data_IF_054101667815
#
_entry.id   IF_054101667815
#
_cell.length_a   1.000
_cell.length_b   1.000
_cell.length_c   1.000
_cell.angle_alpha   90.00
_cell.angle_beta   90.00
_cell.angle_gamma   90.00
#
_symmetry.space_group_name_H-M   'P 1'
#
loop_
_entity.id
_entity.type
_entity.pdbx_description
1 polymer ?
#
# COMPACT_ATOMS: atom_id res chain seq x y z
N UNK A 1 -12.80 4.81 17.34
CA UNK A 1 -13.27 5.93 16.46
C UNK A 1 -12.15 6.65 17.21
N UNK A 2 -10.59 7.03 16.68
CA UNK A 2 -9.38 7.52 16.96
C UNK A 2 -9.96 8.76 15.85
N UNK A 3 -10.14 10.08 17.01
CA UNK A 3 -9.89 11.31 16.11
C UNK A 3 -8.19 11.74 15.56
N UNK A 4 -8.10 10.93 14.21
CA UNK A 4 -6.99 11.64 13.51
C UNK A 4 -7.27 13.13 12.99
N UNK A 5 -6.06 14.12 12.92
CA UNK A 5 -6.64 15.53 12.18
C UNK A 5 -6.48 15.38 10.96
N UNK A 6 -7.58 15.37 9.85
CA UNK A 6 -7.55 15.46 8.75
C UNK A 6 -6.76 16.99 8.00
N UNK A 7 -5.27 16.97 7.43
CA UNK A 7 -5.31 18.18 6.73
C UNK A 7 -6.24 19.22 6.18
N UNK A 8 -5.93 20.06 6.45
CA UNK A 8 -7.89 20.95 5.35
C UNK A 8 -7.75 20.88 3.79
N UNK A 9 -6.18 20.83 3.45
CA UNK A 9 -6.19 20.98 2.00
C UNK A 9 -5.15 19.28 1.69
N UNK A 10 -5.93 18.45 0.68
CA UNK A 10 -6.06 17.31 0.58
C UNK A 10 -5.60 17.72 -1.18
N UNK A 11 -3.74 16.98 -1.12
CA UNK A 11 -3.57 16.86 -2.81
C UNK A 11 -4.53 16.65 -3.44
N UNK A 12 -4.42 16.99 -5.22
CA UNK A 12 -5.33 15.88 -6.34
C UNK A 12 -5.10 14.71 -6.16
N UNK A 13 -3.95 13.77 -5.77
CA UNK A 13 -3.84 12.25 -5.46
C UNK A 13 -3.99 11.88 -4.04
N UNK A 14 -4.06 12.58 -3.32
CA UNK A 14 -5.11 12.08 -1.82
C UNK A 14 -6.61 12.05 -2.22
N UNK A 15 -6.57 12.98 -2.76
CA UNK A 15 -8.37 12.89 -3.10
C UNK A 15 -8.79 11.64 -3.58
N UNK A 16 -8.28 10.91 -4.68
CA UNK A 16 -8.11 9.93 -5.00
C UNK A 16 -7.90 8.59 -4.30
N UNK A 17 -7.04 8.64 -3.87
CA UNK A 17 -6.38 7.84 -2.98
C UNK A 17 -7.69 7.19 -1.49
N UNK A 18 -8.35 8.69 -0.95
CA UNK A 18 -9.26 8.77 -0.37
C UNK A 18 -10.43 8.07 -0.53
N UNK A 19 -10.57 8.19 -1.70
CA UNK A 19 -12.01 7.68 -2.58
C UNK A 19 -12.16 6.03 -2.56
N UNK A 20 -10.91 5.06 -2.52
CA UNK A 20 -11.42 4.04 -1.87
C UNK A 20 -12.38 3.60 -0.77
N UNK A 21 -12.99 2.83 -0.70
CA UNK A 21 -13.96 2.71 0.43
C UNK A 21 -12.94 2.42 1.86
N UNK A 22 -12.30 0.87 1.14
CA UNK A 22 -11.14 0.29 2.12
C UNK A 22 -9.89 0.82 2.31
N UNK A 23 -9.06 0.68 1.14
CA UNK A 23 -7.69 1.04 0.96
C UNK A 23 -7.95 2.09 1.64
N UNK A 24 -8.46 3.59 0.73
CA UNK A 24 -8.33 5.13 1.64
C UNK A 24 -8.91 4.87 2.74
N UNK A 25 -9.92 4.30 3.51
CA UNK A 25 -9.79 3.87 5.49
C UNK A 25 -8.20 3.87 5.78
N UNK A 26 -7.90 2.71 5.39
CA UNK A 26 -6.44 2.01 6.07
C UNK A 26 -5.32 2.88 5.90
N UNK A 27 -5.52 3.64 4.35
CA UNK A 27 -4.24 5.06 4.25
C UNK A 27 -4.47 6.13 5.35
N UNK A 28 -5.65 6.71 5.13
CA UNK A 28 -6.15 7.00 6.39
C UNK A 28 -5.84 7.11 7.54
N UNK A 29 -5.88 5.88 7.89
CA UNK A 29 -5.21 5.72 9.69
C UNK A 29 -3.47 5.27 9.69
N UNK A 30 -3.57 4.50 8.38
CA UNK A 30 -1.89 4.88 8.42
C UNK A 30 -1.37 6.40 8.04
N UNK A 31 -1.55 7.08 7.66
CA UNK A 31 -0.66 8.37 7.41
C UNK A 31 -0.96 9.60 8.65
N UNK A 32 -2.27 9.75 8.82
CA UNK A 32 -2.40 10.23 10.67
C UNK A 32 -3.29 9.56 11.52
N UNK A 33 -3.08 8.65 11.45
CA UNK A 33 -3.52 7.89 12.81
C UNK A 33 -1.76 7.56 13.77
N UNK A 34 -1.88 7.03 14.42
CA UNK A 34 -1.39 6.71 15.78
C UNK A 34 -0.14 6.14 14.98
N UNK A 35 1.11 5.60 15.55
CA UNK A 35 2.13 5.18 15.00
C UNK A 35 2.11 3.40 14.92
N UNK A 36 1.91 2.99 15.44
CA UNK A 36 1.23 1.73 16.16
C UNK A 36 0.15 0.84 14.38
N UNK A 37 -0.03 1.82 13.93
CA UNK A 37 -1.51 1.64 13.16
C UNK A 37 -0.70 0.98 11.90
N UNK A 38 0.57 1.40 11.50
CA UNK A 38 1.51 0.83 10.27
C UNK A 38 1.56 -0.76 10.57
N UNK A 39 1.81 -1.36 11.70
CA UNK A 39 2.15 -2.32 11.93
C UNK A 39 0.61 -3.19 11.67
N UNK A 40 -0.78 -2.83 11.81
CA UNK A 40 -1.56 -2.92 11.57
C UNK A 40 -2.22 -3.08 9.98
N UNK A 41 -1.72 -2.47 9.54
CA UNK A 41 -1.68 -2.27 7.95
C UNK A 41 -0.73 -2.96 7.07
N UNK A 42 0.64 -3.09 7.47
CA UNK A 42 1.43 -4.69 7.59
C UNK A 42 0.77 -6.02 7.69
N UNK A 43 0.39 -5.99 8.86
CA UNK A 43 -0.52 -7.35 9.35
C UNK A 43 -1.46 -7.76 8.22
N UNK A 44 -2.58 -7.13 7.68
CA UNK A 44 -3.10 -6.92 6.75
C UNK A 44 -3.12 -7.49 5.51
N UNK A 45 -1.67 -6.16 5.03
CA UNK A 45 -1.32 -6.80 4.05
C UNK A 45 -0.94 -8.18 3.41
N UNK A 46 0.24 -8.55 4.16
CA UNK A 46 0.83 -10.11 4.36
C UNK A 46 -0.75 -10.79 5.04
N UNK A 47 -1.88 -10.79 5.33
CA UNK A 47 -3.06 -11.98 5.14
C UNK A 47 -3.54 -11.75 4.00
N UNK A 48 -3.83 -10.49 3.26
CA UNK A 48 -4.18 -10.46 1.97
C UNK A 48 -3.32 -11.23 1.11
N UNK A 49 -2.02 -11.21 1.14
CA UNK A 49 -1.28 -12.14 0.37
C UNK A 49 -1.19 -13.26 0.62
N UNK A 50 -1.00 -14.01 1.85
CA UNK A 50 -1.74 -15.16 2.26
C UNK A 50 -2.90 -15.95 1.65
N UNK A 51 -3.93 -15.36 1.47
CA UNK A 51 -5.32 -15.35 0.58
C UNK A 51 -5.06 -16.09 -1.08
N UNK A 52 -3.86 -14.81 -1.11
CA UNK A 52 -4.05 -14.97 -2.61
C UNK A 52 -3.21 -16.56 -2.91
N UNK A 53 -2.30 -16.73 -2.06
CA UNK A 53 -1.51 -17.71 -2.04
C UNK A 53 -2.06 -18.84 -2.16
N UNK A 54 -3.18 -18.78 -0.98
CA UNK A 54 -4.07 -19.93 -0.65
C UNK A 54 -5.07 -20.22 -2.09
N UNK A 55 -5.60 -18.97 -2.70
CA UNK A 55 -6.34 -19.10 -3.82
C UNK A 55 -6.02 -19.09 -5.13
N UNK A 56 -4.80 -18.58 -5.75
CA UNK A 56 -4.19 -19.35 -6.76
C UNK A 56 -2.74 -19.94 -6.50
N UNK A 57 -2.25 -20.21 -5.35
CA UNK A 57 -1.47 -21.39 -5.29
C UNK A 57 -0.05 -20.45 -5.25
N UNK A 58 0.88 -21.33 -6.02
CA UNK A 58 2.07 -20.71 -6.26
C UNK A 58 2.12 -19.56 -7.10
N UNK A 59 1.50 -19.53 -8.42
CA UNK A 59 1.41 -18.05 -8.59
C UNK A 59 1.01 -16.76 -7.98
N UNK A 60 0.31 -16.87 -7.01
CA UNK A 60 -0.04 -16.00 -6.37
C UNK A 60 1.11 -15.39 -5.10
N UNK A 61 2.25 -16.45 -5.12
CA UNK A 61 3.82 -16.24 -4.77
C UNK A 61 4.61 -15.37 -5.46
N UNK A 62 4.64 -15.71 -6.90
CA UNK A 62 5.39 -15.25 -7.92
C UNK A 62 4.89 -13.88 -8.27
N UNK A 63 3.33 -13.33 -8.18
CA UNK A 63 2.72 -12.21 -8.74
C UNK A 63 3.70 -10.89 -7.94
N UNK A 64 3.97 -11.04 -6.53
CA UNK A 64 4.39 -9.98 -6.12
C UNK A 64 5.99 -9.58 -6.68
N UNK A 65 6.51 -10.84 -6.69
CA UNK A 65 8.01 -10.85 -7.13
C UNK A 65 7.89 -10.48 -8.96
N UNK A 66 7.25 -10.32 -9.82
CA UNK A 66 6.50 -10.31 -11.05
C UNK A 66 6.51 -8.48 -11.18
N UNK A 67 5.53 -7.96 -9.89
CA UNK A 67 5.39 -6.71 -10.13
C UNK A 67 6.92 -6.09 -9.19
N UNK A 68 7.66 -6.75 -8.71
CA UNK A 68 8.65 -6.05 -8.18
C UNK A 68 9.80 -5.47 -9.88
N UNK A 69 9.74 -6.20 -10.42
CA UNK A 69 10.67 -6.48 -11.69
C UNK A 69 10.27 -5.26 -12.52
N UNK A 70 9.31 -4.00 -13.15
CA UNK A 70 9.84 -3.39 -13.69
C UNK A 70 9.89 -1.90 -12.57
N UNK A 71 9.55 -2.21 -11.55
CA UNK A 71 10.29 -0.99 -10.45
C UNK A 71 11.47 -1.28 -10.25
N UNK A 72 12.33 -2.44 -10.40
CA UNK A 72 13.41 -2.71 -10.21
C UNK A 72 14.21 -2.14 -11.10
N UNK A 73 13.57 -2.56 -13.01
CA UNK A 73 14.32 -1.95 -14.05
C UNK A 73 14.21 -0.35 -13.63
N UNK A 74 12.93 0.31 -13.58
CA UNK A 74 13.04 1.49 -13.55
C UNK A 74 13.67 2.14 -12.23
N UNK A 75 13.87 1.81 -11.72
CA UNK A 75 14.97 2.57 -10.63
C UNK A 75 16.14 2.01 -10.77
N UNK A 76 16.65 1.56 -11.37
CA UNK A 76 17.88 0.96 -12.29
C UNK A 76 18.45 2.35 -13.01
N UNK A 77 17.44 2.11 -14.22
CA UNK A 77 17.41 3.16 -15.41
C UNK A 77 17.58 4.71 -14.76
N UNK A 78 16.63 4.78 -13.12
CA UNK A 78 16.58 6.17 -12.74
C UNK A 78 17.90 6.48 -12.10
N UNK A 79 18.26 5.39 -11.36
CA UNK A 79 19.80 5.65 -10.66
C UNK A 79 20.89 5.87 -12.08
N UNK A 80 20.99 5.08 -13.09
CA UNK A 80 21.69 4.95 -13.95
C UNK A 80 21.68 6.44 -14.83
N UNK A 81 20.54 7.76 -14.54
CA UNK A 81 20.64 8.76 -15.09
C UNK A 81 21.12 9.72 -14.68
N UNK A 82 22.54 10.16 -12.64
CA UNK A 82 23.34 10.38 -12.61
C UNK A 82 21.87 11.92 -11.77
#
# INVERSE_FOLDING_TARGET
>A
MTAYTLPQRLGPLERIAFRLPILGRILKEVCYGAPENIYYALATFVCLWGILVMLFGLPGLYLPALCLVPVACTLLLLLSRG
#
